data_IF_273014119915
#
_entry.id   IF_273014119915
#
_cell.length_a   1.000
_cell.length_b   1.000
_cell.length_c   1.000
_cell.angle_alpha   90.00
_cell.angle_beta   90.00
_cell.angle_gamma   90.00
#
_symmetry.space_group_name_H-M   'P 1'
#
loop_
_entity.id
_entity.type
_entity.pdbx_description
1 polymer ?
#
# COMPACT_ATOMS: atom_id res chain seq x y z
N UNK A 1 -25.32 -4.38 10.04
CA UNK A 1 -23.92 -4.02 10.86
C UNK A 1 -23.46 -3.27 9.79
N UNK A 2 -23.25 -1.80 10.11
CA UNK A 2 -22.80 -0.79 9.54
C UNK A 2 -23.10 -0.33 7.98
N UNK A 3 -23.88 0.84 7.62
CA UNK A 3 -23.57 1.69 6.93
C UNK A 3 -22.39 2.08 7.04
N UNK A 4 -21.54 2.29 5.79
CA UNK A 4 -20.56 3.52 5.73
C UNK A 4 -20.80 4.30 4.82
N UNK A 5 -21.72 5.68 5.11
CA UNK A 5 -21.11 6.88 4.28
C UNK A 5 -20.10 7.19 4.49
N UNK A 6 -19.48 7.47 2.68
CA UNK A 6 -18.32 8.40 2.58
C UNK A 6 -18.93 9.59 1.60
N UNK A 7 -18.91 10.87 2.42
CA UNK A 7 -19.05 11.66 1.42
C UNK A 7 -17.15 12.15 1.24
N UNK A 8 -16.92 12.28 -0.02
CA UNK A 8 -15.51 12.23 -0.41
C UNK A 8 -14.79 10.83 -1.11
N UNK A 9 -14.03 10.74 -2.20
CA UNK A 9 -13.43 9.70 -3.05
C UNK A 9 -12.28 9.64 -1.59
N UNK A 10 -12.43 9.05 -0.82
CA UNK A 10 -11.25 8.91 0.18
C UNK A 10 -11.19 6.85 -0.76
N UNK A 11 -10.27 6.91 -1.73
CA UNK A 11 -9.46 6.15 -2.01
C UNK A 11 -9.17 4.58 -1.33
N UNK A 12 -9.50 3.58 -1.55
CA UNK A 12 -9.58 2.31 -0.58
C UNK A 12 -8.13 2.32 -0.23
N UNK A 13 -8.23 1.79 0.96
CA UNK A 13 -6.48 1.53 1.66
C UNK A 13 -6.29 0.11 1.72
N UNK A 14 -5.15 -0.36 0.47
CA UNK A 14 -4.58 -1.55 -0.03
C UNK A 14 -3.15 -2.17 0.72
N UNK A 15 -3.26 -3.43 1.29
CA UNK A 15 -2.26 -3.98 1.91
C UNK A 15 -1.65 -5.03 0.94
N UNK A 16 -0.31 -4.98 0.68
CA UNK A 16 0.31 -5.10 0.06
C UNK A 16 1.64 -5.95 0.24
N UNK A 17 1.82 -7.40 0.97
CA UNK A 17 2.59 -8.27 0.80
C UNK A 17 3.71 -8.00 0.20
N UNK A 18 4.97 -8.53 0.77
CA UNK A 18 6.22 -8.05 0.13
C UNK A 18 6.60 -7.57 -0.44
N UNK A 19 6.18 -5.76 0.28
CA UNK A 19 5.99 -4.71 -0.37
C UNK A 19 7.69 -3.88 -1.03
N UNK A 20 8.80 -4.70 0.07
CA UNK A 20 10.10 -4.30 -0.09
C UNK A 20 10.99 -4.90 -1.39
N UNK A 21 10.03 -5.98 -1.98
CA UNK A 21 10.91 -6.78 -3.13
C UNK A 21 10.47 -6.04 -4.52
N UNK A 22 11.38 -6.67 -5.67
CA UNK A 22 11.33 -5.86 -6.52
C UNK A 22 10.06 -5.52 -7.09
N UNK A 23 9.13 -6.51 -7.12
CA UNK A 23 7.76 -6.38 -7.55
C UNK A 23 6.69 -5.53 -6.61
N UNK A 24 7.10 -6.16 -5.88
CA UNK A 24 6.22 -5.63 -4.65
C UNK A 24 6.26 -4.00 -4.27
N UNK A 25 7.88 -3.05 -4.95
CA UNK A 25 7.66 -1.67 -5.04
C UNK A 25 7.31 -1.15 -5.97
N UNK A 26 7.42 -2.03 -7.13
CA UNK A 26 6.35 -1.09 -8.31
C UNK A 26 5.26 -1.35 -8.22
N UNK A 27 4.43 -1.97 -7.54
CA UNK A 27 2.94 -2.02 -7.30
C UNK A 27 2.70 -1.33 -6.62
N UNK A 28 3.50 -0.95 -4.89
CA UNK A 28 3.24 0.39 -4.04
C UNK A 28 3.36 1.41 -4.84
N UNK A 29 4.11 1.64 -5.63
CA UNK A 29 4.30 3.28 -6.69
C UNK A 29 3.11 3.20 -7.69
N UNK A 30 2.66 2.32 -8.38
CA UNK A 30 1.39 2.28 -9.14
C UNK A 30 0.40 2.65 -8.19
N UNK A 31 0.03 2.06 -7.23
CA UNK A 31 -1.36 2.15 -6.48
C UNK A 31 -1.26 3.53 -5.92
N UNK A 32 0.09 3.73 -5.87
CA UNK A 32 -0.17 5.42 -4.61
C UNK A 32 0.48 6.68 -6.08
N UNK A 33 0.54 6.13 -7.05
CA UNK A 33 0.56 6.82 -7.93
C UNK A 33 -0.84 6.98 -8.71
N UNK A 34 -2.08 6.61 -8.64
CA UNK A 34 -3.22 6.52 -8.59
C UNK A 34 -4.02 6.71 -7.70
N UNK A 35 -3.29 7.35 -6.62
CA UNK A 35 -3.70 8.08 -5.42
C UNK A 35 -4.68 7.13 -4.21
N UNK A 36 -4.44 5.73 -3.76
CA UNK A 36 -4.57 4.81 -3.19
C UNK A 36 -3.30 5.32 -2.03
N UNK A 37 -4.06 4.60 -0.46
CA UNK A 37 -3.52 4.46 0.58
C UNK A 37 -2.73 2.81 0.68
N UNK A 38 -1.88 3.17 0.79
CA UNK A 38 -0.99 1.54 0.77
C UNK A 38 -0.49 1.38 1.63
N UNK A 39 -0.59 0.20 2.56
CA UNK A 39 0.53 -0.42 3.66
C UNK A 39 1.31 -1.09 2.89
N UNK A 40 2.41 -1.53 3.17
CA UNK A 40 2.87 -2.49 3.08
C UNK A 40 3.96 -2.93 3.91
N UNK A 41 3.41 -4.78 3.43
CA UNK A 41 4.02 -5.46 4.99
C UNK A 41 5.93 -5.92 4.08
N UNK A 42 6.43 -5.73 5.17
CA UNK A 42 7.89 -6.45 4.57
C UNK A 42 8.24 -7.61 5.53
N UNK A 43 8.66 -8.69 5.13
CA UNK A 43 9.25 -10.37 6.16
C UNK A 43 10.24 -9.37 7.56
N UNK A 44 11.39 -8.30 6.89
CA UNK A 44 11.95 -7.85 7.79
C UNK A 44 12.11 -5.99 7.28
N UNK A 45 11.64 -5.53 8.31
CA UNK A 45 11.71 -4.19 7.47
C UNK A 45 13.40 -3.14 7.94
N UNK A 46 14.33 -3.94 8.93
CA UNK A 46 15.60 -3.83 8.69
C UNK A 46 16.87 -4.11 7.89
N UNK A 47 16.53 -4.87 6.61
CA UNK A 47 16.81 -5.31 5.40
C UNK A 47 17.01 -3.85 4.68
N UNK A 48 17.72 -2.78 4.82
CA UNK A 48 17.78 -1.52 4.31
C UNK A 48 18.05 -1.67 2.97
N UNK A 49 18.22 -2.72 2.40
CA UNK A 49 18.40 -2.15 1.15
C UNK A 49 18.17 -1.78 -0.02
N UNK A 50 17.09 -1.24 0.14
CA UNK A 50 15.92 -0.10 -0.11
C UNK A 50 15.62 1.26 0.45
N UNK A 51 16.29 1.93 1.32
CA UNK A 51 16.01 2.95 1.70
C UNK A 51 16.62 4.19 1.00
#
# INVERSE_FOLDING_TARGET
MSSKSNCGEEKELVCVTGAGGFIGSWVVKELLQRGYRVRGTARDPADSKNA
#
